data_IF_586730200910
#
_entry.id   IF_586730200910
#
_cell.length_a   1.000
_cell.length_b   1.000
_cell.length_c   1.000
_cell.angle_alpha   90.00
_cell.angle_beta   90.00
_cell.angle_gamma   90.00
#
_symmetry.space_group_name_H-M   'P 1'
#
loop_
_entity.id
_entity.type
_entity.pdbx_description
1 polymer ?
#
# COMPACT_ATOMS: atom_id res chain seq x y z
N UNK A 1 0.32 -6.62 23.06
CA UNK A 1 0.05 -5.06 23.10
C UNK A 1 -1.15 -4.59 22.92
N UNK A 2 -1.84 -4.17 23.82
CA UNK A 2 -3.43 -3.67 23.44
C UNK A 2 -3.08 -2.89 22.34
N UNK A 3 -4.23 -2.57 21.62
CA UNK A 3 -4.23 -1.73 20.39
C UNK A 3 -5.31 -0.81 20.92
N UNK A 4 -4.28 0.16 21.49
CA UNK A 4 -5.63 1.09 21.90
C UNK A 4 -6.26 2.31 20.31
N UNK A 5 -7.39 1.95 20.07
CA UNK A 5 -7.91 2.18 19.27
C UNK A 5 -7.36 3.11 18.41
N UNK A 6 -6.71 3.28 17.38
CA UNK A 6 -5.72 4.13 16.56
C UNK A 6 -6.97 4.31 15.51
N UNK A 7 -7.26 5.19 15.31
CA UNK A 7 -8.36 5.97 14.27
C UNK A 7 -7.48 6.86 13.20
N UNK A 8 -7.52 5.83 12.18
CA UNK A 8 -7.07 6.40 11.17
C UNK A 8 -7.45 7.79 10.15
N UNK A 9 -9.06 7.75 9.88
CA UNK A 9 -9.75 8.84 9.20
C UNK A 9 -10.46 9.81 10.21
N UNK A 10 -9.81 10.60 11.23
CA UNK A 10 -10.03 11.38 11.79
C UNK A 10 -10.31 12.44 11.38
N UNK A 11 -11.51 13.15 11.71
CA UNK A 11 -11.91 14.70 10.85
C UNK A 11 -11.72 14.53 9.31
N UNK A 12 -12.04 13.10 8.88
CA UNK A 12 -12.49 13.38 7.42
C UNK A 12 -13.81 13.63 6.62
N UNK A 13 -14.79 14.04 7.56
CA UNK A 13 -15.95 14.40 7.71
C UNK A 13 -15.75 15.51 6.75
N UNK A 14 -16.76 15.57 5.85
CA UNK A 14 -16.26 16.94 5.04
C UNK A 14 -15.47 17.27 3.93
N UNK A 15 -14.97 16.04 4.06
CA UNK A 15 -13.09 16.45 2.95
C UNK A 15 -13.84 16.17 1.65
N UNK A 16 -13.67 16.89 1.14
CA UNK A 16 -13.40 17.43 -0.69
C UNK A 16 -12.60 15.79 -1.19
N UNK A 17 -13.33 15.51 -2.16
CA UNK A 17 -12.48 14.50 -2.83
C UNK A 17 -12.71 14.44 -4.73
N UNK A 18 -11.60 14.71 -5.37
CA UNK A 18 -11.59 14.70 -6.40
C UNK A 18 -10.66 13.70 -7.09
N UNK A 19 -12.08 13.20 -8.56
CA UNK A 19 -11.91 12.28 -8.63
C UNK A 19 -12.08 11.70 -10.21
N UNK A 20 -11.34 11.10 -11.18
CA UNK A 20 -11.14 11.27 -12.34
C UNK A 20 -11.40 10.31 -12.77
N UNK A 21 -12.28 9.43 -13.90
CA UNK A 21 -12.73 8.56 -14.58
C UNK A 21 -12.65 8.96 -16.11
N UNK A 22 -11.53 8.13 -16.82
CA UNK A 22 -11.21 8.52 -18.22
C UNK A 22 -11.21 10.12 -18.81
N UNK A 23 -10.45 10.66 -17.84
CA UNK A 23 -10.21 12.20 -18.09
C UNK A 23 -11.61 13.21 -17.55
N UNK A 24 -12.67 12.81 -17.47
CA UNK A 24 -13.79 13.10 -16.72
C UNK A 24 -13.66 13.63 -15.23
N UNK A 25 -13.03 14.96 -14.58
CA UNK A 25 -13.12 15.03 -13.17
C UNK A 25 -14.91 14.91 -12.59
N UNK A 26 -14.86 14.44 -11.77
CA UNK A 26 -16.20 14.54 -10.54
C UNK A 26 -15.39 15.16 -9.15
N UNK A 27 -15.97 15.66 -8.48
CA UNK A 27 -16.23 16.08 -6.92
C UNK A 27 -16.94 15.59 -6.23
N UNK A 28 -16.55 15.29 -5.29
CA UNK A 28 -17.78 14.48 -4.17
C UNK A 28 -17.04 14.69 -2.64
N UNK A 29 -18.13 14.85 -1.40
CA UNK A 29 -17.88 15.65 -0.58
C UNK A 29 -18.04 14.17 0.66
N UNK A 30 -17.39 14.16 1.18
CA UNK A 30 -17.56 12.36 2.46
C UNK A 30 -18.31 13.38 3.43
N UNK A 31 -19.58 12.10 3.80
CA UNK A 31 -20.72 12.39 4.73
C UNK A 31 -20.06 12.17 5.94
N UNK A 32 -20.45 10.21 5.87
CA UNK A 32 -20.52 9.46 7.18
C UNK A 32 -19.46 8.71 6.94
N UNK A 33 -18.74 8.62 7.84
CA UNK A 33 -17.70 7.19 8.12
C UNK A 33 -18.62 5.71 8.61
N UNK A 34 -18.99 5.38 7.38
CA UNK A 34 -19.37 4.11 7.91
C UNK A 34 -19.12 2.80 8.05
N UNK A 35 -17.68 2.77 7.97
CA UNK A 35 -16.85 2.33 8.31
C UNK A 35 -15.38 2.53 8.49
N UNK A 36 -14.06 1.73 9.49
CA UNK A 36 -12.85 2.11 9.80
C UNK A 36 -12.92 0.54 10.04
N UNK A 37 -11.98 -0.10 8.96
CA UNK A 37 -10.95 -1.27 9.44
C UNK A 37 -9.41 -0.92 9.23
N UNK A 38 -8.62 -1.86 10.35
CA UNK A 38 -7.11 -1.55 10.06
C UNK A 38 -7.01 -3.47 10.44
N UNK A 39 -5.80 -3.85 9.72
CA UNK A 39 -5.18 -5.07 10.09
C UNK A 39 -3.87 -4.83 10.20
N UNK A 40 -3.38 -5.08 11.65
CA UNK A 40 -2.22 -4.81 12.05
C UNK A 40 -1.54 -6.12 12.38
N UNK A 41 -0.58 -6.89 12.26
CA UNK A 41 -0.47 -8.08 12.95
C UNK A 41 0.84 -7.72 13.44
N UNK A 42 1.03 -9.06 14.38
CA UNK A 42 2.19 -9.31 15.34
C UNK A 42 3.37 -10.01 14.76
N UNK A 43 4.73 -9.64 14.94
CA UNK A 43 5.73 -10.53 14.20
C UNK A 43 5.09 -11.86 14.01
N UNK A 44 4.67 -12.59 14.99
CA UNK A 44 4.52 -14.07 15.08
C UNK A 44 2.66 -14.36 14.07
N UNK A 45 1.54 -13.83 14.22
CA UNK A 45 0.88 -13.64 13.20
C UNK A 45 0.98 -13.51 12.08
N UNK A 46 1.99 -12.53 11.89
CA UNK A 46 2.11 -12.53 10.13
C UNK A 46 2.97 -13.66 9.49
N UNK A 47 3.96 -13.97 10.81
CA UNK A 47 4.58 -15.36 10.04
C UNK A 47 3.39 -16.69 9.95
N UNK A 48 2.20 -16.59 10.46
CA UNK A 48 1.15 -17.51 10.29
C UNK A 48 0.05 -17.36 9.27
N UNK A 49 0.15 -15.88 8.82
CA UNK A 49 -0.68 -15.40 7.82
C UNK A 49 -0.24 -14.22 7.72
N UNK A 50 0.74 -14.03 6.49
CA UNK A 50 1.01 -12.54 5.52
C UNK A 50 0.06 -12.07 4.95
N UNK A 51 -0.07 -10.93 5.66
CA UNK A 51 -1.01 -9.42 4.98
C UNK A 51 -0.25 -8.22 5.19
N UNK A 52 -0.43 -7.38 4.33
CA UNK A 52 0.30 -6.19 4.37
C UNK A 52 -1.15 -4.81 4.96
N UNK A 53 -0.20 -4.72 6.08
CA UNK A 53 -0.91 -3.75 7.05
C UNK A 53 -0.83 -2.60 6.40
N UNK A 54 -2.42 -2.40 6.57
CA UNK A 54 -3.41 -1.23 5.88
C UNK A 54 -4.41 -1.04 7.30
N UNK A 55 -4.99 0.40 6.41
CA UNK A 55 -5.97 0.84 6.74
C UNK A 55 -7.14 1.09 6.00
N UNK A 56 -8.49 1.43 6.36
CA UNK A 56 -9.58 0.76 5.17
C UNK A 56 -10.81 1.48 5.79
N UNK A 57 -11.34 2.70 5.07
CA UNK A 57 -12.41 3.87 5.41
C UNK A 57 -12.94 3.47 4.35
N UNK A 58 -14.38 3.16 4.74
CA UNK A 58 -15.60 3.51 4.21
C UNK A 58 -16.56 4.56 4.58
N UNK A 59 -16.69 5.35 3.49
CA UNK A 59 -17.41 6.46 3.97
C UNK A 59 -19.30 6.36 2.32
N UNK A 60 -19.78 7.30 3.20
CA UNK A 60 -20.90 7.66 2.13
C UNK A 60 -20.51 8.88 1.70
N UNK A 61 -21.22 9.53 0.60
CA UNK A 61 -20.53 10.70 0.24
C UNK A 61 -22.32 11.47 -0.99
N UNK A 62 -21.61 12.48 -1.49
CA UNK A 62 -22.57 13.19 -2.60
C UNK A 62 -21.63 14.49 -3.42
N UNK A 63 -22.26 14.38 -4.37
CA UNK A 63 -21.52 15.16 -5.22
C UNK A 63 -21.48 16.57 -5.21
N UNK A 64 -20.37 17.19 -5.21
CA UNK A 64 -20.45 18.65 -4.99
C UNK A 64 -21.20 19.64 -5.45
N UNK A 65 -22.26 19.40 -6.71
CA UNK A 65 -22.47 19.95 -7.33
C UNK A 65 -24.05 19.94 -7.41
N UNK A 66 -24.48 18.62 -6.83
CA UNK A 66 -25.88 18.13 -6.73
C UNK A 66 -25.68 17.21 -5.22
N UNK A 67 -26.56 17.98 -4.42
CA UNK A 67 -26.18 16.95 -3.02
C UNK A 67 -27.60 15.75 -3.10
N UNK A 68 -28.00 15.87 -4.27
CA UNK A 68 -29.66 14.73 -4.43
C UNK A 68 -28.47 13.51 -5.16
N UNK A 69 -26.97 13.36 -5.49
CA UNK A 69 -26.48 11.98 -6.09
C UNK A 69 -25.26 11.91 -5.04
N UNK A 70 -26.02 10.43 -4.81
CA UNK A 70 -24.97 9.85 -3.61
C UNK A 70 -24.08 8.79 -3.96
N UNK A 71 -23.04 8.67 -3.14
CA UNK A 71 -22.25 7.14 -3.28
C UNK A 71 -21.65 6.85 -1.76
N UNK A 72 -20.87 6.14 -2.76
CA UNK A 72 -19.75 5.48 -1.46
C UNK A 72 -18.47 5.39 -1.84
N UNK A 73 -17.49 5.85 -1.06
CA UNK A 73 -16.04 6.07 -1.11
C UNK A 73 -15.57 4.61 -0.33
N UNK A 74 -14.60 3.92 -0.74
CA UNK A 74 -13.66 3.09 -0.32
C UNK A 74 -12.46 3.80 -0.52
N UNK A 75 -11.88 4.08 0.96
CA UNK A 75 -10.31 4.94 1.28
C UNK A 75 -9.40 3.52 1.28
N UNK A 76 -8.07 3.37 0.68
CA UNK A 76 -6.92 2.02 1.17
C UNK A 76 -6.13 2.89 1.69
N UNK A 77 -5.44 3.14 3.00
CA UNK A 77 -4.02 3.77 3.25
C UNK A 77 -3.18 2.81 3.81
N UNK A 78 -1.90 2.69 2.56
CA UNK A 78 -0.69 1.87 2.77
C UNK A 78 0.37 2.09 2.60
N UNK A 79 1.40 1.91 3.04
CA UNK A 79 2.97 2.92 2.69
C UNK A 79 3.34 1.84 1.11
N UNK A 80 3.13 3.30 0.07
CA UNK A 80 3.59 2.49 -1.12
C UNK A 80 4.49 3.73 -1.71
N UNK A 81 5.26 3.27 -2.81
CA UNK A 81 5.75 3.83 -3.65
C UNK A 81 4.95 5.08 -4.60
N UNK A 82 5.98 6.22 -4.68
CA UNK A 82 4.93 7.05 -5.55
C UNK A 82 4.08 6.68 -6.80
N UNK A 83 2.78 6.39 -6.65
CA UNK A 83 2.38 6.41 -8.11
C UNK A 83 2.01 7.22 -8.92
N UNK A 84 2.41 6.72 -9.99
CA UNK A 84 3.09 7.84 -11.64
C UNK A 84 1.90 7.39 -12.36
N UNK A 85 1.02 6.47 -12.86
CA UNK A 85 -0.35 6.56 -12.92
C UNK A 85 -0.74 5.39 -13.29
N UNK A 86 -2.45 4.92 -13.09
CA UNK A 86 -3.61 4.09 -13.53
C UNK A 86 -3.83 3.99 -14.75
N UNK A 87 -3.88 2.62 -15.20
CA UNK A 87 -4.72 2.53 -16.20
C UNK A 87 -5.98 1.05 -15.49
N UNK A 88 -6.68 1.03 -16.30
CA UNK A 88 -7.93 0.27 -15.65
C UNK A 88 -8.79 -0.82 -17.34
N UNK A 89 -8.21 -1.71 -17.42
CA UNK A 89 -9.24 -2.53 -18.18
C UNK A 89 -9.71 -3.63 -17.98
N UNK A 90 -10.74 -4.24 -18.45
CA UNK A 90 -11.95 -5.30 -18.40
C UNK A 90 -11.19 -7.00 -19.20
N UNK A 91 -11.04 -7.64 -18.90
CA UNK A 91 -10.69 -9.03 -19.25
C UNK A 91 -11.79 -9.59 -19.86
N UNK A 92 -11.45 -10.29 -20.81
CA UNK A 92 -12.41 -10.54 -22.05
C UNK A 92 -12.95 -12.21 -21.16
N UNK A 93 -13.90 -12.68 -22.02
CA UNK A 93 -14.41 -14.42 -21.96
C UNK A 93 -13.16 -15.43 -22.05
N UNK A 94 -12.16 -14.98 -22.24
CA UNK A 94 -11.01 -16.32 -22.31
C UNK A 94 -9.82 -15.86 -21.27
N UNK A 95 -9.76 -14.62 -20.74
CA UNK A 95 -9.37 -13.95 -19.06
C UNK A 95 -8.80 -15.25 -18.22
N UNK A 96 -8.38 -15.09 -17.47
CA UNK A 96 -8.76 -16.38 -16.11
C UNK A 96 -9.29 -15.31 -14.96
N UNK A 97 -9.90 -14.16 -15.33
CA UNK A 97 -11.31 -14.06 -14.43
C UNK A 97 -11.80 -13.10 -15.66
N UNK A 98 -13.07 -14.08 -16.37
CA UNK A 98 -13.97 -13.10 -17.22
C UNK A 98 -14.94 -12.29 -16.74
N UNK A 99 -14.55 -11.09 -17.31
CA UNK A 99 -15.66 -10.10 -16.78
C UNK A 99 -15.05 -9.28 -15.85
N UNK A 100 -13.87 -9.82 -14.67
CA UNK A 100 -13.20 -9.08 -13.90
C UNK A 100 -12.51 -7.80 -14.78
N UNK A 101 -11.70 -7.36 -13.97
CA UNK A 101 -10.56 -5.96 -14.82
C UNK A 101 -9.47 -5.98 -14.19
N UNK A 102 -8.91 -5.56 -15.16
CA UNK A 102 -7.32 -5.32 -14.78
C UNK A 102 -6.96 -3.85 -14.35
N UNK A 103 -5.62 -3.64 -13.54
CA UNK A 103 -5.61 -2.63 -12.59
C UNK A 103 -3.99 -2.83 -12.95
N UNK A 104 -3.44 -1.43 -13.66
CA UNK A 104 -2.43 -1.32 -13.95
C UNK A 104 -2.32 -0.33 -13.46
N UNK A 105 -1.03 -0.07 -12.41
CA UNK A 105 -0.32 0.58 -11.61
C UNK A 105 1.43 1.05 -12.05
N UNK A 106 1.01 2.32 -12.61
CA UNK A 106 3.00 2.38 -12.99
C UNK A 106 3.40 3.39 -11.18
N UNK A 107 4.43 2.59 -10.78
CA UNK A 107 4.51 3.42 -9.33
C UNK A 107 6.39 3.76 -9.89
N UNK A 108 6.55 4.99 -9.02
CA UNK A 108 8.40 4.87 -9.10
C UNK A 108 8.76 4.20 -9.42
N UNK A 109 9.89 4.01 -9.35
CA UNK A 109 11.07 2.88 -9.28
C UNK A 109 12.13 3.33 -8.13
N UNK A 110 11.72 2.49 -6.88
CA UNK A 110 13.09 2.98 -6.12
C UNK A 110 14.53 2.56 -6.83
N UNK A 111 15.16 3.69 -6.23
CA UNK A 111 16.53 3.78 -6.67
C UNK A 111 17.81 2.05 -6.45
N UNK A 112 18.40 1.49 -6.70
CA UNK A 112 19.09 -0.11 -6.30
C UNK A 112 18.84 -1.20 -7.32
N UNK A 113 18.87 -1.99 -6.63
CA UNK A 113 19.05 -3.29 -7.48
C UNK A 113 18.08 -4.51 -6.31
N UNK A 114 16.90 -5.30 -7.02
CA UNK A 114 16.34 -6.59 -6.57
C UNK A 114 17.52 -7.34 -6.23
N UNK A 115 17.46 -7.39 -4.86
CA UNK A 115 18.19 -8.70 -4.30
C UNK A 115 17.71 -10.17 -4.23
N UNK A 116 18.69 -11.32 -5.25
CA UNK A 116 17.88 -12.90 -4.82
C UNK A 116 18.99 -13.43 -4.49
N UNK A 117 18.82 -14.58 -4.18
CA UNK A 117 19.72 -15.77 -3.25
C UNK A 117 21.18 -15.21 -4.14
N UNK A 118 21.52 -15.77 -5.15
CA UNK A 118 22.29 -15.88 -5.66
C UNK A 118 23.52 -14.55 -5.72
N UNK A 119 22.55 -13.35 -5.72
CA UNK A 119 23.66 -12.19 -5.95
C UNK A 119 24.17 -11.69 -4.11
N UNK A 120 23.18 -11.90 -3.16
CA UNK A 120 23.75 -11.90 -1.79
C UNK A 120 24.30 -12.76 -1.00
N UNK A 121 24.56 -14.05 -1.89
CA UNK A 121 25.26 -15.28 -1.36
C UNK A 121 26.60 -15.37 -2.32
N UNK A 122 27.05 -14.40 -3.17
CA UNK A 122 28.15 -14.04 -4.29
C UNK A 122 28.75 -12.62 -3.18
N UNK A 123 27.92 -12.14 -2.80
CA UNK A 123 28.77 -10.89 -1.75
C UNK A 123 29.99 -11.44 -0.70
N UNK A 124 30.69 -10.60 -0.28
CA UNK A 124 31.44 -10.92 0.46
C UNK A 124 30.89 -10.82 2.20
N UNK A 125 31.74 -11.35 3.30
CA UNK A 125 31.42 -11.11 4.25
C UNK A 125 30.93 -10.03 4.93
N UNK A 126 31.49 -8.97 4.57
CA UNK A 126 31.29 -7.42 4.70
C UNK A 126 30.11 -6.80 4.27
N UNK A 127 29.96 -7.12 3.21
CA UNK A 127 28.75 -6.49 2.64
C UNK A 127 27.90 -7.27 2.86
N UNK A 128 27.61 -8.79 3.00
CA UNK A 128 26.36 -9.24 3.58
C UNK A 128 25.98 -8.57 4.57
N UNK A 129 27.13 -8.24 5.85
CA UNK A 129 26.30 -7.82 6.82
C UNK A 129 26.28 -6.14 6.68
N UNK A 130 26.50 -5.58 5.83
CA UNK A 130 25.94 -4.46 5.75
C UNK A 130 24.47 -4.26 4.77
N UNK A 131 23.85 -5.31 4.15
CA UNK A 131 22.83 -5.22 3.44
C UNK A 131 22.44 -5.79 4.78
N UNK A 132 22.43 -6.80 5.83
CA UNK A 132 21.93 -6.69 6.97
C UNK A 132 20.94 -6.24 8.05
N UNK A 133 22.28 -5.07 8.07
CA UNK A 133 22.29 -4.26 8.67
C UNK A 133 21.65 -3.04 8.18
N UNK A 134 21.07 -2.88 7.00
CA UNK A 134 20.70 -1.77 6.65
C UNK A 134 19.01 -2.63 6.46
N UNK A 135 18.78 -3.73 6.03
CA UNK A 135 17.48 -4.66 6.24
C UNK A 135 16.62 -4.35 7.79
N UNK A 136 17.52 -4.13 8.85
CA UNK A 136 17.68 -4.38 9.80
C UNK A 136 16.56 -3.18 10.24
N UNK A 137 17.72 -1.68 9.65
CA UNK A 137 17.04 -0.23 10.17
C UNK A 137 15.59 -0.32 9.49
N UNK A 138 15.86 -0.35 8.30
CA UNK A 138 14.32 -0.18 7.26
C UNK A 138 13.08 -1.29 8.22
N UNK A 139 13.28 -2.40 8.53
CA UNK A 139 12.38 -3.22 8.80
C UNK A 139 12.20 -2.68 10.79
N UNK A 140 13.09 -2.09 11.69
CA UNK A 140 12.66 -1.31 12.36
C UNK A 140 11.84 -0.04 12.29
N UNK A 141 12.15 0.98 11.57
CA UNK A 141 11.67 1.89 10.86
C UNK A 141 10.00 1.60 10.89
N UNK A 142 9.64 0.61 9.89
CA UNK A 142 8.49 0.27 9.61
C UNK A 142 7.53 -0.47 11.12
N UNK A 143 8.03 -1.44 11.42
CA UNK A 143 7.28 -1.60 13.13
C UNK A 143 7.28 -0.71 13.81
N UNK A 144 8.20 0.57 14.14
CA UNK A 144 7.96 1.57 14.80
C UNK A 144 6.72 2.60 13.71
N UNK A 145 6.51 2.71 13.22
CA UNK A 145 5.25 3.20 12.10
C UNK A 145 4.41 2.39 12.40
N UNK A 146 4.39 1.19 13.09
CA UNK A 146 2.87 0.52 13.05
C UNK A 146 2.79 -0.57 11.78
N UNK A 147 3.67 -0.32 10.71
CA UNK A 147 3.65 -1.35 9.54
C UNK A 147 4.58 -2.70 9.79
N UNK A 148 4.13 -3.53 8.60
CA UNK A 148 5.13 -4.82 8.94
C UNK A 148 5.01 -5.54 7.63
N UNK A 149 5.73 -5.18 6.64
CA UNK A 149 5.87 -6.18 5.18
C UNK A 149 5.29 -7.42 5.43
N UNK A 150 4.43 -7.52 4.15
CA UNK A 150 3.79 -8.97 3.99
C UNK A 150 4.55 -9.84 3.81
N UNK A 151 5.49 -9.80 2.65
CA UNK A 151 6.31 -10.89 1.57
C UNK A 151 7.36 -10.77 2.39
N UNK A 152 7.74 -11.58 3.37
CA UNK A 152 9.22 -12.24 3.83
C UNK A 152 9.89 -12.93 2.67
N UNK A 153 10.20 -12.34 1.11
CA UNK A 153 10.80 -12.67 0.41
C UNK A 153 12.85 -12.00 0.07
N UNK A 154 13.71 -12.25 -0.25
CA UNK A 154 14.51 -11.44 -0.61
C UNK A 154 14.87 -10.96 -2.01
N UNK A 155 13.59 -11.78 -2.63
CA UNK A 155 13.22 -10.82 -4.07
C UNK A 155 12.33 -9.67 -3.71
N UNK A 156 11.99 -9.11 -2.66
CA UNK A 156 11.06 -8.10 -2.49
C UNK A 156 12.11 -6.86 -1.70
N UNK A 157 13.30 -7.40 -1.77
CA UNK A 157 14.21 -6.24 -1.13
C UNK A 157 14.84 -5.74 -2.09
N UNK A 158 14.73 -4.49 -1.94
CA UNK A 158 15.88 -3.38 -3.25
C UNK A 158 17.21 -2.90 -2.69
N UNK A 159 18.34 -3.17 -2.77
CA UNK A 159 19.47 -2.83 -2.45
C UNK A 159 19.79 -1.73 -3.44
N UNK A 160 20.19 -0.60 -2.21
CA UNK A 160 21.20 0.59 -3.05
C UNK A 160 22.35 0.61 -2.31
N UNK A 161 23.41 -0.30 -3.14
CA UNK A 161 24.65 -0.13 -2.89
C UNK A 161 25.35 1.37 -2.76
N UNK A 162 25.14 2.08 -3.36
CA UNK A 162 25.99 3.65 -3.02
C UNK A 162 25.78 4.10 -2.17
N UNK A 163 24.20 3.64 -1.41
CA UNK A 163 23.78 4.63 -0.34
C UNK A 163 23.99 3.91 0.96
N UNK A 164 24.31 2.78 0.97
CA UNK A 164 24.30 1.77 1.93
C UNK A 164 22.82 1.67 2.64
N UNK A 165 21.91 1.17 1.74
CA UNK A 165 20.22 1.72 2.42
C UNK A 165 19.39 0.68 1.42
N UNK A 166 18.37 0.25 2.15
CA UNK A 166 17.22 -0.76 1.50
C UNK A 166 16.07 0.40 0.63
#
# INVERSE_FOLDING_TARGET
MDDHGKEFFVGWESKVISLHIDNIPSTWVLDEKLAELYHQHTAYEHHLRPRVAAAYGTFSCHEWSDSSSQGIIKVFMHSAPKLLHVKKDEQDHTGPVPGGFLQYLLIQRPPGKYLNPEMFWSMDGQERNTVRNAFKRAWLNCVSAGFKPAMSAIENLIWDAEKGNM
#
